data_IF_088302304622
#
_entry.id   IF_088302304622
#
_cell.length_a   1.000
_cell.length_b   1.000
_cell.length_c   1.000
_cell.angle_alpha   90.00
_cell.angle_beta   90.00
_cell.angle_gamma   90.00
#
_symmetry.space_group_name_H-M   'P 1'
#
loop_
_entity.id
_entity.type
_entity.pdbx_description
1 polymer ?
#
# COMPACT_ATOMS: atom_id res chain seq x y z
N UNK A 1 22.56 6.20 6.25
CA UNK A 1 21.28 6.85 6.28
C UNK A 1 20.56 5.96 5.55
N UNK A 2 19.54 5.54 6.01
CA UNK A 2 18.41 4.82 5.69
C UNK A 2 17.83 5.44 4.49
N UNK A 3 17.78 4.21 3.52
CA UNK A 3 16.97 4.00 1.90
C UNK A 3 15.45 3.82 2.76
N UNK A 4 14.45 5.00 2.39
CA UNK A 4 13.29 4.05 1.64
C UNK A 4 12.48 3.58 0.58
N UNK A 5 11.79 2.51 1.38
CA UNK A 5 11.32 1.33 -0.10
C UNK A 5 9.89 2.29 -0.29
N UNK A 6 9.54 2.73 -1.17
CA UNK A 6 8.63 3.13 -1.76
C UNK A 6 7.54 2.01 -2.76
N UNK A 7 6.52 1.69 -2.35
CA UNK A 7 6.44 0.28 -2.80
C UNK A 7 4.85 1.26 -3.45
N UNK A 8 4.63 0.84 -5.01
CA UNK A 8 3.19 0.97 -5.17
C UNK A 8 2.42 -0.33 -5.76
N UNK A 9 1.73 -0.41 -5.21
CA UNK A 9 -0.05 -1.95 -5.28
C UNK A 9 -0.46 -1.40 -6.24
N UNK A 10 -0.90 -2.28 -7.89
CA UNK A 10 -1.47 -1.67 -8.62
C UNK A 10 -2.78 -2.82 -8.99
N UNK A 11 -2.74 -3.59 -8.22
CA UNK A 11 -3.63 -4.94 -8.12
C UNK A 11 -4.12 -5.53 -7.12
N UNK A 12 -5.96 -5.92 -7.23
CA UNK A 12 -6.13 -6.61 -6.22
C UNK A 12 -6.79 -8.02 -6.02
N UNK A 13 -7.88 -8.27 -5.82
CA UNK A 13 -8.51 -9.90 -6.50
C UNK A 13 -8.54 -9.69 -7.87
N UNK A 14 -7.91 -9.07 -8.49
CA UNK A 14 -7.88 -8.75 -10.17
C UNK A 14 -6.47 -9.25 -10.66
N UNK A 15 -5.92 -9.73 -9.57
CA UNK A 15 -4.57 -10.09 -9.97
C UNK A 15 -3.42 -10.39 -8.30
N UNK A 16 -4.49 -11.44 -7.70
CA UNK A 16 -3.88 -11.57 -6.27
C UNK A 16 -2.36 -12.00 -6.42
N UNK A 17 -1.76 -12.63 -6.88
CA UNK A 17 -0.28 -12.78 -6.90
C UNK A 17 0.52 -11.37 -6.62
N UNK A 18 -0.08 -10.52 -7.87
CA UNK A 18 0.98 -9.11 -7.97
C UNK A 18 0.53 -8.19 -6.67
N UNK A 19 -0.72 -8.51 -6.39
CA UNK A 19 -1.14 -7.57 -5.06
C UNK A 19 -0.28 -7.75 -3.96
N UNK A 20 -0.78 -9.58 -3.74
CA UNK A 20 0.46 -10.43 -2.25
C UNK A 20 1.63 -9.81 -2.32
N UNK A 21 2.25 -10.25 -3.30
CA UNK A 21 3.62 -9.34 -3.69
C UNK A 21 3.96 -7.89 -2.76
N UNK A 22 3.17 -7.12 -3.50
CA UNK A 22 3.61 -6.17 -3.19
C UNK A 22 3.28 -5.79 -1.37
N UNK A 23 2.12 -5.86 -1.09
CA UNK A 23 1.90 -6.11 0.52
C UNK A 23 2.88 -6.81 1.09
N UNK A 24 3.59 -7.85 0.67
CA UNK A 24 4.35 -8.82 1.32
C UNK A 24 5.96 -8.06 1.45
N UNK A 25 6.12 -7.44 0.48
CA UNK A 25 7.46 -6.87 0.19
C UNK A 25 7.30 -5.36 0.95
N UNK A 26 6.18 -4.84 1.10
CA UNK A 26 6.37 -3.30 1.69
C UNK A 26 6.36 -4.34 3.64
N UNK A 27 5.24 -5.43 3.79
CA UNK A 27 5.69 -5.55 5.36
C UNK A 27 6.68 -6.67 6.10
N UNK A 28 7.49 -6.76 4.67
CA UNK A 28 9.15 -7.45 4.72
C UNK A 28 9.75 -5.81 5.29
N UNK A 29 9.72 -4.87 4.57
CA UNK A 29 10.70 -3.78 4.98
C UNK A 29 10.19 -3.61 6.25
N UNK A 30 9.19 -3.48 6.52
CA UNK A 30 8.58 -2.50 7.45
C UNK A 30 9.49 -3.66 8.89
N UNK A 31 9.42 -5.16 9.11
CA UNK A 31 9.76 -5.72 10.09
C UNK A 31 11.15 -5.79 9.81
N UNK A 32 11.94 -5.67 8.94
CA UNK A 32 13.45 -5.50 8.95
C UNK A 32 13.60 -4.13 8.99
N UNK A 33 13.17 -3.20 9.95
CA UNK A 33 13.57 -2.21 10.18
C UNK A 33 13.61 -0.83 9.02
N UNK A 34 13.26 -1.08 7.46
CA UNK A 34 13.01 -0.43 6.45
C UNK A 34 12.50 0.69 6.14
N UNK A 35 12.21 1.62 6.36
CA UNK A 35 11.27 3.06 6.52
C UNK A 35 10.71 2.34 5.14
N UNK A 36 9.50 2.57 5.06
CA UNK A 36 8.65 1.72 3.74
C UNK A 36 6.86 3.33 3.66
N UNK A 37 7.02 3.27 2.12
CA UNK A 37 5.86 3.82 2.17
C UNK A 37 5.15 2.94 0.85
N UNK A 38 4.04 2.68 1.30
CA UNK A 38 3.08 1.69 1.04
C UNK A 38 1.36 2.51 0.09
N UNK A 39 1.77 2.67 -1.29
CA UNK A 39 0.92 3.12 -2.08
C UNK A 39 -0.78 1.93 -2.53
N UNK A 40 -1.45 2.58 -2.07
CA UNK A 40 -2.37 1.58 -3.02
C UNK A 40 -3.20 1.82 -4.00
N UNK A 41 -2.85 1.81 -5.26
CA UNK A 41 -3.82 2.27 -6.41
C UNK A 41 -4.32 1.41 -7.12
N UNK A 42 -5.33 1.79 -7.81
CA UNK A 42 -6.11 0.48 -8.99
C UNK A 42 -6.80 -0.17 -8.14
N UNK A 43 -6.80 -1.44 -8.30
CA UNK A 43 -7.74 -2.37 -7.19
C UNK A 43 -7.13 -2.44 -6.14
N UNK A 44 -5.75 -2.08 -5.87
CA UNK A 44 -5.55 -2.46 -4.55
C UNK A 44 -6.60 -1.52 -3.58
N UNK A 45 -6.43 0.07 -4.12
CA UNK A 45 -7.39 0.82 -3.54
C UNK A 45 -8.93 0.28 -2.92
N UNK A 46 -9.25 -0.56 -2.53
CA UNK A 46 -10.49 -0.98 -1.99
C UNK A 46 -9.67 -1.43 -0.49
N UNK A 47 -8.47 -1.98 -0.54
CA UNK A 47 -7.95 -2.16 0.67
C UNK A 47 -7.55 -0.94 1.64
N UNK A 48 -7.92 0.00 1.36
CA UNK A 48 -7.96 1.31 2.15
C UNK A 48 -9.56 1.56 3.60
N UNK A 49 -9.78 0.37 2.76
CA UNK A 49 -11.70 0.35 3.29
C UNK A 49 -11.49 -0.48 4.48
N UNK A 50 -12.55 -0.34 5.75
CA UNK A 50 -11.78 -1.15 7.16
C UNK A 50 -12.53 -2.69 6.24
N UNK A 51 -12.13 -3.24 6.57
CA UNK A 51 -12.78 -4.82 6.33
C UNK A 51 -12.24 -5.48 5.01
N UNK A 52 -12.12 -4.77 4.32
CA UNK A 52 -11.60 -5.20 2.75
C UNK A 52 -10.53 -6.35 2.47
N UNK A 53 -9.81 -5.95 3.10
CA UNK A 53 -8.24 -6.86 3.49
C UNK A 53 -8.83 -8.19 3.99
N UNK A 54 -9.27 -8.47 4.89
CA UNK A 54 -9.60 -9.33 5.30
C UNK A 54 -10.59 -10.45 3.74
N UNK A 55 -11.32 -10.08 3.59
CA UNK A 55 -11.91 -10.70 2.21
C UNK A 55 -10.94 -11.05 1.22
N UNK A 56 -9.65 -10.52 1.32
CA UNK A 56 -8.64 -11.04 0.36
C UNK A 56 -8.52 -12.87 0.41
N UNK A 57 -8.23 -13.51 -0.18
CA UNK A 57 -8.09 -14.49 -0.30
C UNK A 57 -6.65 -15.18 -1.41
N UNK A 58 -5.28 -15.68 -1.02
CA UNK A 58 -4.46 -16.45 -1.60
C UNK A 58 -3.79 -17.43 -0.71
N UNK A 59 -3.91 -18.49 -1.33
CA UNK A 59 -3.41 -19.93 -1.12
C UNK A 59 -1.52 -19.64 -0.75
N UNK A 60 -1.22 -19.82 0.20
CA UNK A 60 0.40 -19.96 0.68
C UNK A 60 0.64 -18.26 1.19
N UNK A 61 -0.39 -17.53 1.03
CA UNK A 61 -0.27 -16.32 1.22
C UNK A 61 0.03 -15.95 3.10
N UNK A 62 0.48 -14.99 3.45
CA UNK A 62 0.14 -14.57 4.90
C UNK A 62 -0.85 -13.66 4.67
N UNK A 63 -2.27 -13.53 5.71
CA UNK A 63 -3.28 -13.06 5.73
C UNK A 63 -3.03 -11.19 5.34
N UNK A 64 -3.65 -10.43 4.36
CA UNK A 64 -3.30 -9.41 3.99
C UNK A 64 -3.75 -8.51 4.87
N UNK A 65 -4.63 -8.94 5.81
CA UNK A 65 -4.56 -7.46 6.49
C UNK A 65 -3.41 -7.73 8.03
N UNK A 66 -2.54 -8.81 8.12
CA UNK A 66 -1.82 -8.95 8.73
C UNK A 66 -0.72 -8.28 8.38
N UNK A 67 -0.41 -8.16 6.92
CA UNK A 67 0.48 -7.22 6.15
C UNK A 67 0.39 -5.82 6.25
N UNK A 68 -0.92 -5.52 5.84
CA UNK A 68 -1.30 -4.39 6.18
C UNK A 68 -1.02 -3.39 7.51
N UNK A 69 -1.44 -4.18 8.23
CA UNK A 69 -1.64 -3.97 9.84
C UNK A 69 0.17 -3.64 10.16
N UNK A 70 0.81 -4.26 9.57
CA UNK A 70 1.98 -4.34 9.97
C UNK A 70 3.10 -3.20 9.27
N UNK A 71 2.51 -2.77 8.14
CA UNK A 71 2.93 -1.52 7.33
C UNK A 71 2.02 -0.17 7.52
N UNK A 72 1.26 -0.05 8.60
CA UNK A 72 0.52 1.14 9.36
C UNK A 72 1.13 0.66 10.11
N UNK A 73 1.41 0.30 11.07
CA UNK A 73 2.23 0.29 12.50
C UNK A 73 3.85 1.27 12.51
N UNK A 74 4.79 1.00 11.08
CA UNK A 74 5.66 1.17 10.96
C UNK A 74 5.72 1.95 10.28
N UNK A 75 5.59 2.19 9.04
CA UNK A 75 5.50 2.71 7.92
C UNK A 75 4.48 3.91 7.39
N UNK A 76 4.19 4.42 6.48
CA UNK A 76 3.41 5.17 5.94
C UNK A 76 2.41 4.23 4.48
N UNK A 77 0.99 4.29 4.55
CA UNK A 77 0.06 4.07 3.50
C UNK A 77 -0.57 4.91 3.06
N UNK A 78 -0.77 5.12 1.55
CA UNK A 78 -0.85 6.01 0.93
C UNK A 78 -2.29 5.64 0.40
N UNK A 79 -3.63 5.56 0.02
CA UNK A 79 -4.48 5.80 -1.05
C UNK A 79 -4.14 6.83 -2.39
N UNK A 80 -4.16 6.49 -3.79
CA UNK A 80 -4.37 7.36 -4.06
C UNK A 80 -5.75 8.12 -4.45
N UNK A 81 -5.58 9.69 -4.48
CA UNK A 81 -6.48 10.34 -4.90
C UNK A 81 -7.83 9.85 -6.29
N UNK A 82 -7.00 9.82 -7.26
CA UNK A 82 -7.84 9.55 -8.53
C UNK A 82 -8.79 8.19 -8.48
N UNK A 83 -7.63 7.07 -7.56
CA UNK A 83 -7.82 5.96 -7.61
C UNK A 83 -9.22 5.94 -6.89
N UNK A 84 -9.55 6.45 -5.54
CA UNK A 84 -10.10 6.53 -4.69
C UNK A 84 -11.85 6.86 -5.40
N UNK A 85 -11.63 8.32 -6.03
CA UNK A 85 -12.90 9.26 -6.46
C UNK A 85 -13.50 8.58 -7.59
N UNK A 86 -12.19 7.48 -8.73
CA UNK A 86 -12.85 5.92 -9.34
C UNK A 86 -14.22 4.95 -8.20
N UNK A 87 -13.53 5.12 -7.55
CA UNK A 87 -14.30 3.59 -6.68
C UNK A 87 -15.12 4.57 -5.78
N UNK A 88 -15.36 5.76 -5.77
CA UNK A 88 -16.57 6.54 -4.76
C UNK A 88 -16.07 6.54 -3.19
N UNK A 89 -14.90 5.88 -2.95
CA UNK A 89 -13.94 6.56 -1.86
C UNK A 89 -13.78 7.73 -1.29
N UNK A 90 -14.17 8.11 -0.01
CA UNK A 90 -13.98 9.50 0.31
C UNK A 90 -12.95 9.28 1.40
N UNK A 91 -12.37 10.77 1.57
CA UNK A 91 -11.24 10.49 2.56
C UNK A 91 -11.57 10.16 3.91
N UNK A 92 -13.36 10.25 4.20
CA UNK A 92 -13.76 9.67 5.75
C UNK A 92 -13.90 8.08 5.52
N UNK A 93 -13.99 7.52 4.93
CA UNK A 93 -13.75 6.17 4.39
C UNK A 93 -13.10 5.44 5.01
N UNK A 94 -11.89 5.93 4.77
CA UNK A 94 -10.76 4.76 5.28
C UNK A 94 -10.02 4.64 6.24
N UNK A 95 -9.24 3.66 6.60
CA UNK A 95 -8.80 2.72 8.23
C UNK A 95 -7.69 4.42 8.58
N UNK A 96 -8.24 4.55 9.79
CA UNK A 96 -7.12 5.43 10.40
C UNK A 96 -5.76 5.69 10.11
N UNK A 97 -4.67 6.33 10.28
CA UNK A 97 -3.35 5.73 9.59
C UNK A 97 -3.64 6.18 8.06
N UNK A 98 -4.42 5.97 6.89
CA UNK A 98 -4.13 5.87 5.80
C UNK A 98 -4.38 7.47 5.47
N UNK A 99 -3.61 8.02 4.78
CA UNK A 99 -3.47 9.44 4.11
C UNK A 99 -3.90 9.26 2.62
N UNK A 100 -4.48 10.25 1.99
CA UNK A 100 -5.07 10.23 0.46
C UNK A 100 -4.20 11.69 0.15
N UNK A 101 -3.71 10.82 -1.52
CA UNK A 101 -2.45 11.50 -2.22
C UNK A 101 -2.20 11.57 -3.33
N UNK A 102 -2.02 11.98 -3.93
CA UNK A 102 -2.05 12.28 -5.39
C UNK A 102 -0.38 11.66 -6.53
N UNK A 103 -0.38 12.02 -7.41
CA UNK A 103 0.71 11.50 -8.55
C UNK A 103 1.70 12.34 -7.94
N UNK A 104 1.50 13.64 -7.64
CA UNK A 104 2.37 14.74 -7.38
C UNK A 104 3.23 14.29 -6.28
N UNK A 105 2.59 13.39 -5.11
CA UNK A 105 3.80 13.16 -3.44
C UNK A 105 4.44 12.04 -3.85
N UNK A 106 3.47 10.97 -5.25
CA UNK A 106 4.57 9.83 -5.23
C UNK A 106 5.45 10.13 -5.50
N UNK A 107 5.64 10.86 -6.88
CA UNK A 107 6.76 11.13 -7.78
C UNK A 107 7.93 12.11 -6.55
N UNK A 108 7.48 12.72 -5.72
CA UNK A 108 8.13 13.54 -4.80
C UNK A 108 8.76 12.41 -3.76
N UNK A 109 8.32 11.24 -3.94
CA UNK A 109 8.79 10.10 -2.33
C UNK A 109 9.83 9.36 -3.47
N UNK A 110 9.47 9.07 -4.91
CA UNK A 110 10.01 7.92 -5.83
C UNK A 110 11.53 8.41 -5.49
N UNK A 111 11.35 10.10 -6.51
CA UNK A 111 12.75 10.50 -6.89
C UNK A 111 13.56 11.12 -5.58
N UNK A 112 12.89 11.18 -4.67
CA UNK A 112 14.16 11.73 -3.54
C UNK A 112 15.17 10.66 -3.74
N UNK A 113 16.85 11.18 -3.00
CA UNK A 113 17.77 10.65 -2.95
C UNK A 113 18.26 9.68 -2.60
N UNK A 114 17.29 9.38 -1.29
CA UNK A 114 17.59 7.92 -0.73
C UNK A 114 16.56 7.21 -0.57
N UNK A 115 15.26 7.29 -2.19
CA UNK A 115 14.42 6.45 -2.38
C UNK A 115 14.83 5.24 -3.45
N UNK A 116 14.65 3.91 -2.72
CA UNK A 116 14.27 2.77 -4.38
C UNK A 116 12.38 2.70 -4.48
N UNK A 117 11.83 2.52 -5.15
CA UNK A 117 10.64 3.06 -5.93
C UNK A 117 10.63 1.54 -6.59
N UNK A 118 9.43 0.34 -6.05
CA UNK A 118 9.20 -0.65 -6.77
C UNK A 118 7.73 -0.55 -7.41
N UNK A 119 7.18 -1.12 -8.00
CA UNK A 119 5.86 -0.77 -8.81
C UNK A 119 5.69 -2.04 -9.17
N UNK A 120 4.30 -3.03 -8.63
CA UNK A 120 3.80 -4.07 -8.72
C UNK A 120 2.71 -4.09 -9.61
#
# INVERSE_FOLDING_TARGET
MARTLVVKATAGIDAPERCSQAFTVAATAAAAGVPVSLWLTGESAWFALPGRAATFDLPHAAPLPDLLEAVLAAGKVTLCTQCAARRGIGADDVIPGVRVAGAATFVAEATADTAQALVY
#
